data_IF_874621682219
#
_entry.id   IF_874621682219
#
_cell.length_a   1.000
_cell.length_b   1.000
_cell.length_c   1.000
_cell.angle_alpha   90.00
_cell.angle_beta   90.00
_cell.angle_gamma   90.00
#
_symmetry.space_group_name_H-M   'P 1'
#
loop_
_entity.id
_entity.type
_entity.pdbx_description
1 polymer ?
#
# COMPACT_ATOMS: atom_id res chain seq x y z
N UNK A 1 1.92 -42.26 -27.16
CA UNK A 1 2.32 -40.77 -26.36
C UNK A 1 1.43 -41.30 -24.61
N UNK A 2 2.17 -41.48 -24.36
CA UNK A 2 1.29 -42.10 -22.15
C UNK A 2 0.19 -41.36 -21.89
N UNK A 3 -0.71 -42.10 -21.43
CA UNK A 3 -1.85 -41.39 -20.60
C UNK A 3 -1.37 -40.51 -19.69
N UNK A 4 -1.24 -40.67 -19.06
CA UNK A 4 -0.49 -40.16 -17.74
C UNK A 4 -0.46 -38.65 -18.18
N UNK A 5 0.70 -38.81 -19.35
CA UNK A 5 1.30 -37.35 -19.95
C UNK A 5 -0.27 -36.51 -20.56
N UNK A 6 -1.03 -36.76 -21.04
CA UNK A 6 -2.40 -36.58 -21.37
C UNK A 6 -3.18 -36.13 -20.23
N UNK A 7 -3.56 -36.73 -19.25
CA UNK A 7 -4.27 -36.25 -17.50
C UNK A 7 -2.80 -34.62 -17.53
N UNK A 8 -1.86 -35.07 -17.30
CA UNK A 8 -0.95 -33.96 -16.66
C UNK A 8 -1.04 -32.71 -17.42
N UNK A 9 -1.00 -32.84 -18.61
CA UNK A 9 -0.85 -31.71 -19.85
C UNK A 9 -2.37 -30.87 -19.76
N UNK A 10 -3.61 -31.72 -19.19
CA UNK A 10 -4.86 -31.07 -18.69
C UNK A 10 -4.85 -30.05 -17.79
N UNK A 11 -4.80 -30.84 -16.57
CA UNK A 11 -4.57 -30.56 -15.70
C UNK A 11 -3.69 -28.83 -15.24
N UNK A 12 -2.52 -28.75 -15.98
CA UNK A 12 -1.69 -28.22 -16.40
C UNK A 12 -2.55 -26.54 -16.84
N UNK A 13 -3.39 -27.05 -17.84
CA UNK A 13 -3.68 -25.59 -18.87
C UNK A 13 -4.71 -25.46 -18.13
N UNK A 14 -5.65 -26.39 -17.43
CA UNK A 14 -7.38 -25.82 -16.19
C UNK A 14 -6.32 -24.96 -15.03
N UNK A 15 -5.47 -25.50 -14.65
CA UNK A 15 -4.76 -24.54 -13.08
C UNK A 15 -4.17 -23.30 -13.54
N UNK A 16 -3.30 -23.23 -14.99
CA UNK A 16 -3.07 -21.85 -15.45
C UNK A 16 -4.04 -21.09 -16.34
N UNK A 17 -5.18 -21.55 -16.53
CA UNK A 17 -6.19 -20.70 -16.70
C UNK A 17 -7.15 -20.30 -15.71
N UNK A 18 -7.20 -21.12 -14.73
CA UNK A 18 -7.52 -20.42 -13.28
C UNK A 18 -7.13 -19.84 -12.78
N UNK A 19 -5.89 -19.46 -12.52
CA UNK A 19 -5.05 -18.54 -11.97
C UNK A 19 -5.16 -17.19 -12.91
N UNK A 20 -4.48 -17.74 -14.22
CA UNK A 20 -4.76 -16.30 -15.19
C UNK A 20 -6.25 -15.54 -14.86
N UNK A 21 -7.61 -16.90 -15.07
CA UNK A 21 -8.66 -16.15 -14.76
C UNK A 21 -9.26 -15.22 -13.19
N UNK A 22 -8.83 -15.91 -12.46
CA UNK A 22 -8.52 -15.13 -11.23
C UNK A 22 -7.70 -13.93 -11.30
N UNK A 23 -7.04 -13.86 -11.49
CA UNK A 23 -5.82 -12.47 -11.80
C UNK A 23 -6.70 -11.52 -12.15
N UNK A 24 -7.09 -11.89 -13.69
CA UNK A 24 -7.65 -10.94 -14.39
C UNK A 24 -9.23 -10.53 -13.62
N UNK A 25 -9.66 -11.39 -12.83
CA UNK A 25 -11.36 -10.78 -12.27
C UNK A 25 -10.79 -9.88 -11.36
N UNK A 26 -9.12 -10.00 -10.15
CA UNK A 26 -9.57 -9.05 -9.39
C UNK A 26 -8.61 -7.73 -9.84
N UNK A 27 -7.84 -8.10 -11.06
CA UNK A 27 -7.42 -6.94 -11.72
C UNK A 27 -8.32 -5.91 -12.53
N UNK A 28 -9.49 -6.82 -13.13
CA UNK A 28 -10.95 -5.87 -13.63
C UNK A 28 -11.60 -5.39 -12.20
N UNK A 29 -11.55 -5.78 -11.40
CA UNK A 29 -12.56 -5.54 -10.13
C UNK A 29 -11.62 -4.21 -9.48
N UNK A 30 -10.06 -4.25 -10.13
CA UNK A 30 -9.27 -3.29 -9.33
C UNK A 30 -9.35 -1.83 -10.17
N UNK A 31 -9.49 -2.26 -11.07
CA UNK A 31 -9.61 -0.62 -12.37
C UNK A 31 -11.11 -0.57 -12.55
N UNK A 32 -12.15 -1.44 -12.55
CA UNK A 32 -13.48 -0.83 -11.91
C UNK A 32 -13.49 0.10 -10.73
N UNK A 33 -13.36 -0.42 -9.87
CA UNK A 33 -13.41 0.18 -8.83
C UNK A 33 -12.78 1.71 -8.54
N UNK A 34 -11.42 1.47 -9.03
CA UNK A 34 -10.20 2.90 -9.32
C UNK A 34 -10.84 3.97 -10.41
N UNK A 35 -11.81 3.47 -11.28
CA UNK A 35 -12.65 4.26 -12.41
C UNK A 35 -13.64 4.55 -12.23
N UNK A 36 -14.06 3.95 -10.86
CA UNK A 36 -15.45 4.60 -10.12
C UNK A 36 -15.25 6.08 -9.23
N UNK A 37 -14.18 5.14 -8.56
CA UNK A 37 -13.96 6.48 -7.62
C UNK A 37 -13.13 7.46 -8.28
N UNK A 38 -12.52 7.97 -9.31
CA UNK A 38 -11.64 8.72 -9.96
C UNK A 38 -12.89 9.56 -10.64
N UNK A 39 -14.22 9.12 -11.17
CA UNK A 39 -14.98 9.35 -11.88
C UNK A 39 -15.93 9.98 -10.95
N UNK A 40 -16.26 9.57 -9.67
CA UNK A 40 -16.93 10.31 -9.01
C UNK A 40 -16.62 11.55 -7.67
N UNK A 41 -15.25 10.98 -7.97
CA UNK A 41 -14.16 11.69 -7.10
C UNK A 41 -14.35 13.18 -7.61
N UNK A 42 -13.92 13.09 -8.89
CA UNK A 42 -13.65 14.02 -9.95
C UNK A 42 -14.64 15.16 -9.37
N UNK A 43 -15.72 14.98 -9.85
CA UNK A 43 -17.14 15.75 -10.14
C UNK A 43 -17.43 16.03 -8.67
N UNK A 44 -16.81 15.50 -7.45
CA UNK A 44 -16.44 16.36 -6.16
C UNK A 44 -15.20 17.54 -5.52
N UNK A 45 -14.26 17.83 -6.73
CA UNK A 45 -12.90 18.22 -6.38
C UNK A 45 -13.51 20.04 -6.65
N UNK A 46 -13.42 20.36 -6.03
CA UNK A 46 -14.30 21.87 -5.85
C UNK A 46 -12.72 22.45 -4.51
N UNK A 47 -12.54 24.07 -5.30
CA UNK A 47 -11.67 24.91 -4.22
C UNK A 47 -12.22 24.93 -2.81
N UNK A 48 -13.38 24.56 -2.16
CA UNK A 48 -14.18 24.20 -0.92
C UNK A 48 -13.77 22.94 -0.73
N UNK A 49 -13.32 21.75 -1.41
CA UNK A 49 -12.91 20.54 -0.80
C UNK A 49 -11.80 20.32 -0.04
N UNK A 50 -10.99 21.54 -0.38
CA UNK A 50 -9.62 21.46 0.11
C UNK A 50 -9.63 22.19 1.44
N UNK A 51 -10.43 23.46 1.95
CA UNK A 51 -10.08 24.23 2.34
C UNK A 51 -11.33 24.43 3.60
N UNK A 52 -12.62 23.80 3.21
CA UNK A 52 -13.82 24.04 4.30
C UNK A 52 -13.87 22.83 4.81
N UNK A 53 -14.45 23.05 6.46
CA UNK A 53 -14.58 22.21 7.37
C UNK A 53 -15.52 21.24 6.91
N UNK A 54 -15.18 19.52 7.41
CA UNK A 54 -16.07 19.13 6.78
C UNK A 54 -17.66 19.42 7.44
N UNK A 55 -18.71 19.05 6.46
CA UNK A 55 -20.00 19.68 7.01
C UNK A 55 -20.39 18.58 8.26
N UNK A 56 -21.56 18.64 8.93
CA UNK A 56 -22.36 17.85 9.57
C UNK A 56 -22.86 16.91 8.90
N UNK A 57 -22.76 15.30 9.69
CA UNK A 57 -23.79 14.29 8.93
C UNK A 57 -24.92 14.39 8.61
N UNK A 58 -25.32 14.34 7.13
CA UNK A 58 -26.08 14.15 6.57
C UNK A 58 -26.92 15.85 5.64
N UNK A 59 -25.81 16.68 5.51
CA UNK A 59 -26.07 17.95 4.65
C UNK A 59 -24.99 17.66 3.82
N UNK A 60 -25.29 18.11 2.36
CA UNK A 60 -24.58 18.02 1.37
C UNK A 60 -23.71 19.12 1.30
N UNK A 61 -22.30 18.68 1.02
CA UNK A 61 -21.35 19.72 0.84
C UNK A 61 -20.17 19.30 1.69
N UNK A 62 -19.52 20.28 2.14
CA UNK A 62 -18.63 20.72 3.15
C UNK A 62 -16.77 20.24 2.59
N UNK A 63 -15.95 20.34 3.46
CA UNK A 63 -14.31 19.84 2.46
C UNK A 63 -14.17 18.86 3.47
N UNK A 64 -12.77 18.52 3.28
CA UNK A 64 -11.86 17.47 3.97
C UNK A 64 -10.23 18.31 4.53
N UNK A 65 -10.55 19.67 4.99
CA UNK A 65 -9.42 20.40 5.15
C UNK A 65 -8.89 19.53 6.79
N UNK A 66 -9.83 19.11 7.63
CA UNK A 66 -9.11 18.75 9.05
C UNK A 66 -8.73 17.34 8.55
N UNK A 67 -9.08 16.64 7.57
CA UNK A 67 -8.53 15.19 7.33
C UNK A 67 -6.88 15.63 6.92
N UNK A 68 -7.26 16.27 5.75
CA UNK A 68 -5.60 16.87 4.97
C UNK A 68 -4.69 16.96 5.87
N UNK A 69 -5.13 18.32 7.22
CA UNK A 69 -4.31 18.65 8.14
C UNK A 69 -3.82 18.02 8.69
N UNK A 70 -4.82 17.06 9.33
CA UNK A 70 -4.19 15.91 10.21
C UNK A 70 -3.52 14.96 9.52
N UNK A 71 -3.58 14.57 8.34
CA UNK A 71 -2.65 13.66 7.81
C UNK A 71 -1.17 14.41 7.90
N UNK A 72 -1.18 15.33 7.15
CA UNK A 72 0.23 16.11 7.16
C UNK A 72 0.56 16.22 8.30
N UNK A 73 0.34 16.55 9.24
CA UNK A 73 1.04 16.35 10.93
C UNK A 73 1.39 15.54 11.64
N UNK A 74 0.20 14.14 11.39
CA UNK A 74 0.56 12.74 11.87
C UNK A 74 2.22 12.17 10.56
N UNK A 75 2.37 12.63 8.98
CA UNK A 75 3.00 12.46 8.15
C UNK A 75 4.56 13.21 8.95
N UNK A 76 3.78 14.29 8.93
CA UNK A 76 5.36 15.31 9.59
C UNK A 76 6.09 14.93 11.00
N UNK A 77 5.45 14.45 11.74
CA UNK A 77 5.74 14.07 13.05
C UNK A 77 6.25 12.52 13.17
N UNK A 78 5.84 12.09 12.25
CA UNK A 78 5.94 10.28 11.89
C UNK A 78 7.55 10.03 11.12
N UNK A 79 7.38 11.35 9.89
CA UNK A 79 9.07 11.63 9.36
C UNK A 79 9.87 12.18 10.62
N UNK A 80 9.54 13.39 11.20
CA UNK A 80 10.48 14.14 12.18
C UNK A 80 11.27 13.05 12.71
N UNK A 81 10.62 12.10 13.47
CA UNK A 81 11.32 10.89 14.50
C UNK A 81 11.83 9.69 13.47
N UNK A 82 11.03 9.21 12.33
CA UNK A 82 11.52 7.94 11.84
C UNK A 82 12.27 7.88 10.79
N UNK A 83 12.36 9.45 10.22
CA UNK A 83 13.46 9.66 9.25
C UNK A 83 14.99 9.52 10.11
N UNK A 84 15.31 10.39 10.63
CA UNK A 84 16.57 10.34 11.47
C UNK A 84 17.05 9.40 12.09
N UNK A 85 16.04 8.10 12.87
CA UNK A 85 16.39 7.19 13.74
C UNK A 85 16.65 5.93 12.51
N UNK A 86 15.68 6.02 11.17
CA UNK A 86 16.69 5.27 10.06
C UNK A 86 17.46 5.49 9.86
N UNK A 87 18.00 6.10 9.71
CA UNK A 87 18.95 6.72 8.46
C UNK A 87 20.19 7.09 9.47
N UNK A 88 20.22 7.35 10.71
CA UNK A 88 21.30 7.20 11.86
C UNK A 88 21.51 5.54 11.78
N UNK A 89 20.67 4.74 12.21
CA UNK A 89 20.75 3.15 11.93
C UNK A 89 21.47 2.73 10.71
N UNK A 90 20.82 3.33 9.75
CA UNK A 90 21.53 2.96 8.45
C UNK A 90 23.15 2.98 8.67
N UNK A 91 23.24 4.87 9.31
CA UNK A 91 24.87 4.97 8.88
C UNK A 91 25.76 4.24 9.85
N UNK A 92 24.86 3.58 10.65
CA UNK A 92 25.84 2.93 12.16
C UNK A 92 25.95 1.53 11.50
N UNK A 93 24.79 0.93 10.88
CA UNK A 93 25.07 -0.68 10.45
C UNK A 93 26.20 -0.27 9.11
N UNK A 94 26.09 0.43 8.45
CA UNK A 94 27.29 0.58 7.49
C UNK A 94 28.35 1.01 7.68
N UNK A 95 28.95 1.61 8.84
CA UNK A 95 30.41 1.67 9.53
C UNK A 95 30.92 0.72 10.10
N UNK A 96 29.97 0.63 11.49
CA UNK A 96 30.21 -0.45 12.95
C UNK A 96 29.49 -1.75 12.68
N UNK A 97 28.77 -2.26 11.33
CA UNK A 97 27.54 -3.37 11.31
C UNK A 97 28.12 -4.44 11.91
N UNK A 98 29.35 -4.93 12.82
CA UNK A 98 29.88 -6.05 13.80
C UNK A 98 29.48 -5.64 15.10
N UNK A 99 29.22 -6.90 15.57
CA UNK A 99 28.63 -7.41 17.15
C UNK A 99 27.03 -7.61 17.32
N UNK A 100 27.02 -7.68 18.66
CA UNK A 100 25.44 -8.38 19.29
C UNK A 100 24.19 -7.36 18.62
N UNK A 101 24.90 -5.77 19.41
CA UNK A 101 23.96 -4.84 19.03
C UNK A 101 23.64 -4.62 17.35
N UNK A 102 24.40 -4.44 16.49
CA UNK A 102 24.46 -4.28 14.99
C UNK A 102 23.65 -5.57 14.56
N UNK A 103 23.93 -6.72 14.75
CA UNK A 103 22.80 -7.84 14.63
C UNK A 103 21.51 -7.38 14.95
N UNK A 104 21.16 -6.78 16.03
CA UNK A 104 19.72 -6.69 16.82
C UNK A 104 19.09 -5.83 15.24
N UNK A 105 19.91 -4.75 15.43
CA UNK A 105 19.30 -3.55 14.70
C UNK A 105 19.02 -4.16 13.24
N UNK A 106 19.71 -5.18 12.47
CA UNK A 106 19.52 -5.33 11.60
C UNK A 106 18.41 -6.32 11.36
N UNK A 107 18.46 -6.95 12.36
CA UNK A 107 17.20 -8.22 12.47
C UNK A 107 15.80 -7.40 12.43
N UNK A 108 15.79 -6.58 13.54
CA UNK A 108 14.65 -5.55 13.32
C UNK A 108 14.32 -5.06 12.16
N UNK A 109 15.34 -4.46 11.10
CA UNK A 109 14.99 -3.86 9.65
C UNK A 109 14.64 -5.15 9.15
N UNK A 110 15.03 -6.25 9.23
CA UNK A 110 14.71 -7.40 8.18
C UNK A 110 13.18 -7.45 8.68
N UNK A 111 12.47 -8.25 9.85
CA UNK A 111 11.73 -8.30 9.66
C UNK A 111 10.69 -7.23 9.42
N UNK A 112 11.20 -5.84 10.21
CA UNK A 112 10.17 -5.01 9.21
C UNK A 112 9.76 -4.63 7.85
N UNK A 113 10.60 -5.15 6.92
CA UNK A 113 10.98 -5.39 5.57
C UNK A 113 9.85 -6.83 5.13
N UNK A 114 10.09 -7.54 6.29
CA UNK A 114 9.80 -8.80 5.58
C UNK A 114 8.28 -9.54 5.89
N UNK A 115 7.69 -8.25 6.63
CA UNK A 115 5.94 -8.26 6.55
C UNK A 115 5.22 -7.77 5.25
N UNK A 116 4.41 -8.17 4.96
CA UNK A 116 3.81 -7.79 3.78
C UNK A 116 2.74 -7.29 3.97
#
# INVERSE_FOLDING_TARGET
>A
MNATYRHRRRVERLMFGATAGATFATLGVLVFLLGYIAWQGATSLSWSFFTALPAPVGEAGGGMANAIVGSAKLLLTAAAVGIPVGFLGGVYLAEYGRGAFASWVRYAADVLNGIP
#
